data_IF_473893841258
#
_entry.id   IF_473893841258
#
_cell.length_a   1.000
_cell.length_b   1.000
_cell.length_c   1.000
_cell.angle_alpha   90.00
_cell.angle_beta   90.00
_cell.angle_gamma   90.00
#
_symmetry.space_group_name_H-M   'P 1'
#
loop_
_entity.id
_entity.type
_entity.pdbx_description
1 polymer ?
#
# COMPACT_ATOMS: atom_id res chain seq x y z
N UNK A 1 -7.71 -30.58 -8.17
CA UNK A 1 -8.69 -30.42 -7.65
C UNK A 1 -8.91 -28.75 -7.43
N UNK A 2 -7.77 -27.79 -7.67
CA UNK A 2 -7.88 -26.22 -6.79
C UNK A 2 -7.16 -26.16 -8.46
N UNK A 3 -7.56 -24.66 -8.67
CA UNK A 3 -7.30 -24.09 -9.60
C UNK A 3 -5.61 -22.77 -8.55
N UNK A 4 -4.61 -22.51 -9.49
CA UNK A 4 -3.59 -21.75 -8.99
C UNK A 4 -4.30 -20.28 -8.97
N UNK A 5 -3.92 -20.05 -7.92
CA UNK A 5 -4.15 -18.41 -7.56
C UNK A 5 -6.10 -18.98 -6.97
N UNK A 6 -6.39 -19.61 -6.43
CA UNK A 6 -7.59 -19.76 -5.79
C UNK A 6 -7.32 -19.12 -4.00
N UNK A 7 -7.93 -18.69 -4.02
CA UNK A 7 -8.02 -18.75 -1.83
C UNK A 7 -8.41 -19.51 -1.43
N UNK A 8 -7.37 -20.40 -0.48
CA UNK A 8 -8.58 -21.54 0.14
C UNK A 8 -9.73 -21.08 1.17
N UNK A 9 -10.54 -22.18 1.24
CA UNK A 9 -11.56 -22.01 2.22
C UNK A 9 -11.07 -23.14 3.35
N UNK A 10 -12.02 -23.16 4.53
CA UNK A 10 -11.80 -24.50 5.72
C UNK A 10 -12.73 -25.49 4.58
N UNK A 11 -13.20 -25.55 3.84
CA UNK A 11 -14.08 -26.79 3.23
C UNK A 11 -12.95 -27.31 2.23
N UNK A 12 -12.14 -26.36 1.61
CA UNK A 12 -11.27 -26.85 0.88
C UNK A 12 -10.03 -27.63 1.69
N UNK A 13 -9.61 -27.07 2.86
CA UNK A 13 -8.72 -27.85 4.00
C UNK A 13 -9.03 -28.74 3.97
N UNK A 14 -10.89 -29.24 4.40
CA UNK A 14 -11.29 -30.53 4.62
C UNK A 14 -11.67 -31.15 3.38
N UNK A 15 -11.45 -30.63 2.50
CA UNK A 15 -11.54 -31.53 1.19
C UNK A 15 -10.16 -32.10 1.04
N UNK A 16 -9.17 -31.44 1.16
CA UNK A 16 -7.70 -32.20 0.94
C UNK A 16 -7.32 -33.07 2.25
N UNK A 17 -7.70 -32.80 3.39
CA UNK A 17 -7.73 -34.12 4.15
C UNK A 17 -8.73 -34.78 4.09
N UNK A 18 -9.82 -35.08 3.77
CA UNK A 18 -10.50 -36.07 3.14
C UNK A 18 -10.02 -37.17 1.87
N UNK A 19 -9.10 -36.59 1.16
CA UNK A 19 -7.68 -37.60 0.70
C UNK A 19 -7.00 -37.47 0.56
N UNK A 20 -6.16 -37.39 2.49
CA UNK A 20 -5.25 -37.92 2.91
C UNK A 20 -3.82 -36.50 2.56
N UNK A 21 -3.92 -35.76 2.21
CA UNK A 21 -3.52 -34.96 1.94
C UNK A 21 -3.59 -34.25 3.27
N UNK A 22 -1.69 -33.96 3.56
CA UNK A 22 -1.25 -33.25 4.68
C UNK A 22 -0.54 -32.27 4.63
N UNK A 23 -0.25 -32.06 3.56
CA UNK A 23 0.14 -30.67 3.53
C UNK A 23 0.44 -30.28 1.48
N UNK A 24 -0.30 -28.60 0.97
CA UNK A 24 0.00 -28.41 -0.14
C UNK A 24 1.04 -26.98 -0.61
N UNK A 25 1.62 -27.07 -1.15
CA UNK A 25 2.31 -25.57 -2.16
C UNK A 25 1.42 -24.74 -2.27
N UNK A 26 1.90 -23.62 -1.20
CA UNK A 26 0.89 -22.40 -1.54
C UNK A 26 1.87 -21.11 -1.74
N UNK A 27 1.16 -19.62 -2.16
CA UNK A 27 2.02 -18.67 -2.45
C UNK A 27 2.23 -18.23 -0.73
N UNK A 28 3.43 -17.67 -0.80
CA UNK A 28 3.97 -16.64 0.24
C UNK A 28 3.05 -16.11 0.54
N UNK A 29 2.31 -15.44 1.61
CA UNK A 29 1.70 -14.24 1.72
C UNK A 29 2.74 -12.98 1.76
N UNK A 30 2.52 -11.87 1.00
CA UNK A 30 3.05 -10.96 0.80
C UNK A 30 3.22 -9.90 1.57
N UNK A 31 4.18 -8.95 1.88
CA UNK A 31 3.84 -7.65 2.95
C UNK A 31 4.03 -6.34 2.22
N UNK A 32 2.83 -5.59 2.75
CA UNK A 32 2.77 -4.29 2.36
C UNK A 32 3.01 -3.54 3.22
N UNK A 33 4.06 -1.93 3.56
CA UNK A 33 3.90 -1.49 4.31
C UNK A 33 3.24 0.02 3.94
N UNK A 34 3.24 0.74 4.86
CA UNK A 34 2.25 1.86 4.84
C UNK A 34 3.05 2.98 5.47
N UNK A 35 3.14 4.25 4.59
CA UNK A 35 3.25 5.42 5.06
C UNK A 35 2.06 6.57 4.91
N UNK A 36 1.83 7.51 6.16
CA UNK A 36 1.35 8.84 5.47
C UNK A 36 2.04 9.78 5.33
N UNK A 37 1.89 11.06 4.58
CA UNK A 37 3.14 11.73 4.00
C UNK A 37 2.15 13.05 4.63
N UNK A 38 3.01 14.42 5.02
CA UNK A 38 2.28 15.81 5.62
C UNK A 38 2.79 15.72 6.81
N UNK A 39 3.56 17.36 7.08
CA UNK A 39 3.87 17.56 8.42
C UNK A 39 2.83 18.27 9.51
N UNK A 40 1.50 18.35 8.59
CA UNK A 40 0.34 18.43 9.48
C UNK A 40 -0.53 17.34 10.17
N UNK A 41 0.24 16.24 9.88
CA UNK A 41 -0.95 15.28 10.34
C UNK A 41 0.02 14.75 11.75
N UNK A 42 -0.96 14.47 12.90
CA UNK A 42 -0.71 14.07 14.09
C UNK A 42 -1.32 12.50 14.14
N UNK A 43 -0.69 11.90 14.93
CA UNK A 43 -1.39 10.63 15.33
C UNK A 43 -2.96 10.75 15.98
N UNK A 44 -4.15 10.06 16.04
CA UNK A 44 -4.95 9.74 16.92
C UNK A 44 -4.81 9.84 18.85
N UNK A 45 -5.26 10.89 19.18
CA UNK A 45 -5.20 10.88 20.60
C UNK A 45 -3.73 11.84 20.92
N UNK A 46 -3.40 11.98 20.00
CA UNK A 46 -2.21 13.50 20.10
C UNK A 46 -3.33 15.13 20.20
N UNK A 47 -2.14 15.74 20.71
CA UNK A 47 -2.93 16.99 20.83
C UNK A 47 -2.51 18.09 19.41
N UNK A 48 -3.92 18.63 19.16
CA UNK A 48 -3.84 19.48 17.51
C UNK A 48 -3.61 21.11 17.93
N UNK A 49 -2.75 21.40 16.84
CA UNK A 49 -2.50 22.64 16.67
C UNK A 49 -3.58 22.92 15.50
N UNK A 50 -3.18 24.71 15.65
CA UNK A 50 -3.85 25.16 14.50
C UNK A 50 -3.17 25.02 12.86
N UNK A 51 -3.90 24.51 11.94
CA UNK A 51 -3.71 23.67 10.87
C UNK A 51 -3.15 22.30 11.09
N UNK A 52 -2.89 21.39 12.05
CA UNK A 52 -2.71 19.82 12.00
C UNK A 52 -3.79 19.46 11.96
N UNK A 53 -4.07 18.28 11.64
CA UNK A 53 -5.11 16.84 11.25
C UNK A 53 -4.71 15.84 12.01
N UNK A 54 -5.88 14.94 12.39
CA UNK A 54 -5.34 13.50 12.70
C UNK A 54 -5.11 12.64 11.31
N UNK A 55 -4.32 11.56 11.27
CA UNK A 55 -4.24 11.27 10.23
C UNK A 55 -4.90 9.72 10.13
N UNK A 56 -6.06 9.80 9.59
CA UNK A 56 -6.99 9.17 9.19
C UNK A 56 -6.54 7.99 8.22
N UNK A 57 -5.82 8.28 6.92
CA UNK A 57 -5.61 7.25 6.21
C UNK A 57 -4.84 6.43 6.28
N UNK A 58 -3.63 6.52 6.63
CA UNK A 58 -2.97 5.38 7.16
C UNK A 58 -3.17 4.20 8.00
N UNK A 59 -4.34 4.34 9.08
CA UNK A 59 -5.20 3.26 10.23
C UNK A 59 -6.29 2.57 9.01
N UNK A 60 -7.10 3.60 8.07
CA UNK A 60 -7.74 3.08 7.18
C UNK A 60 -7.41 1.63 6.26
N UNK A 61 -6.03 2.19 5.34
CA UNK A 61 -5.73 1.31 4.54
C UNK A 61 -4.66 0.23 5.14
N UNK A 62 -4.12 0.75 6.21
CA UNK A 62 -3.67 -0.62 6.96
C UNK A 62 -4.75 -1.44 7.59
N UNK A 63 -6.07 -1.42 7.69
CA UNK A 63 -7.05 -1.73 7.98
C UNK A 63 -7.07 -2.66 6.74
N UNK A 64 -7.57 -2.27 5.77
CA UNK A 64 -7.81 -2.46 4.29
C UNK A 64 -7.17 -3.78 3.97
N UNK A 65 -5.42 -3.65 4.01
CA UNK A 65 -4.82 -3.96 3.31
C UNK A 65 -4.58 -5.72 4.75
N UNK A 66 -4.82 -5.60 5.72
CA UNK A 66 -5.02 -6.52 7.33
C UNK A 66 -6.13 -7.49 6.49
N UNK A 67 -7.69 -7.14 6.13
CA UNK A 67 -8.08 -7.30 5.75
C UNK A 67 -8.61 -8.26 5.04
N UNK A 68 -7.70 -8.20 3.86
CA UNK A 68 -7.09 -8.75 2.73
C UNK A 68 -6.59 -10.53 2.71
N UNK A 69 -5.70 -10.01 4.47
CA UNK A 69 -5.52 -11.76 4.94
C UNK A 69 -3.86 -10.89 4.69
N UNK A 70 -3.67 -9.92 4.07
CA UNK A 70 -2.37 -9.72 3.72
C UNK A 70 -1.41 -9.34 4.78
N UNK A 71 0.22 -9.57 5.16
CA UNK A 71 1.14 -9.12 6.30
C UNK A 71 1.29 -7.22 5.89
N UNK A 72 0.84 -6.30 7.43
CA UNK A 72 0.96 -4.88 6.79
C UNK A 72 1.78 -4.55 8.15
N UNK A 73 2.75 -3.59 7.59
CA UNK A 73 4.39 -3.14 8.40
C UNK A 73 3.25 -1.50 8.33
N UNK A 74 3.36 -0.92 9.63
CA UNK A 74 2.81 0.82 9.76
C UNK A 74 4.59 0.79 10.12
N UNK A 75 4.61 2.04 8.82
CA UNK A 75 5.90 2.42 9.40
C UNK A 75 5.85 4.43 9.36
N UNK A 76 4.63 4.48 9.96
CA UNK A 76 4.29 5.84 10.49
C UNK A 76 4.62 7.08 9.43
N UNK A 77 4.54 8.05 9.83
CA UNK A 77 4.36 9.37 8.75
C UNK A 77 6.14 9.93 7.93
N UNK A 78 5.84 9.43 7.33
CA UNK A 78 7.34 10.27 6.40
C UNK A 78 7.38 12.10 6.57
N UNK A 79 8.63 12.06 7.06
CA UNK A 79 9.06 13.58 6.95
C UNK A 79 8.74 14.53 5.41
N UNK A 80 8.67 15.97 5.28
CA UNK A 80 8.77 16.41 4.38
C UNK A 80 10.11 16.79 4.01
N UNK A 81 10.77 16.16 3.33
CA UNK A 81 12.36 15.94 3.31
C UNK A 81 12.74 15.20 2.71
N UNK A 82 13.42 15.59 1.42
CA UNK A 82 13.96 15.12 0.55
C UNK A 82 14.49 13.94 1.08
N UNK A 83 15.64 14.11 1.73
CA UNK A 83 16.75 13.19 2.17
C UNK A 83 16.33 11.93 3.17
N UNK A 84 15.59 11.92 4.32
CA UNK A 84 15.00 11.48 5.01
C UNK A 84 14.07 10.35 4.72
N UNK A 85 13.27 10.89 3.51
CA UNK A 85 12.24 10.32 2.95
C UNK A 85 12.78 9.11 1.94
N UNK A 86 13.65 9.98 1.22
CA UNK A 86 14.48 8.20 0.60
C UNK A 86 15.25 8.05 1.64
N UNK A 87 15.65 7.56 2.44
CA UNK A 87 16.09 7.09 3.50
C UNK A 87 14.85 6.04 3.81
N UNK A 88 13.71 6.28 4.29
CA UNK A 88 12.76 5.81 4.86
C UNK A 88 12.52 4.89 3.92
N UNK A 89 12.20 5.35 2.76
CA UNK A 89 11.72 4.51 1.52
C UNK A 89 12.32 3.13 1.09
N UNK A 90 13.71 3.81 1.55
CA UNK A 90 14.56 2.82 0.64
C UNK A 90 14.90 1.14 1.89
N UNK A 91 15.09 1.63 2.95
CA UNK A 91 14.95 1.00 4.10
C UNK A 91 13.32 0.23 4.51
N UNK A 92 12.50 0.67 3.73
CA UNK A 92 11.04 0.18 3.85
C UNK A 92 11.19 -0.91 2.40
N UNK A 93 11.76 -0.82 1.23
CA UNK A 93 11.54 -1.36 0.23
C UNK A 93 12.19 -2.93 0.14
N UNK A 94 13.06 -3.08 1.36
CA UNK A 94 14.15 -3.89 1.58
C UNK A 94 13.16 -4.74 2.48
N UNK A 95 11.95 -4.70 3.15
CA UNK A 95 11.05 -5.27 4.24
C UNK A 95 9.88 -5.55 3.53
N UNK A 96 9.31 -4.90 2.27
CA UNK A 96 8.15 -5.50 2.05
C UNK A 96 8.31 -5.50 0.48
N UNK A 97 7.21 -5.95 -0.44
CA UNK A 97 6.96 -5.98 -1.15
C UNK A 97 6.15 -5.15 -2.27
N UNK A 98 5.58 -4.15 -1.59
CA UNK A 98 4.98 -3.10 -1.82
C UNK A 98 4.79 -2.09 -0.66
N UNK A 99 4.61 -0.88 -1.31
CA UNK A 99 4.99 0.28 -0.48
C UNK A 99 3.72 1.23 -0.78
N UNK A 100 2.75 1.66 -0.17
CA UNK A 100 2.05 2.73 -0.11
C UNK A 100 2.00 3.78 0.99
N UNK A 101 1.92 4.94 -0.11
CA UNK A 101 2.17 6.37 0.52
C UNK A 101 0.41 6.98 0.96
N UNK A 102 0.12 7.60 1.55
CA UNK A 102 -1.41 8.14 1.85
C UNK A 102 -1.08 9.61 2.10
N UNK A 103 -1.26 10.31 0.72
CA UNK A 103 -0.73 11.34 1.02
C UNK A 103 0.40 12.16 -0.34
N UNK A 104 1.18 13.60 -0.29
CA UNK A 104 2.58 13.44 -1.03
C UNK A 104 2.35 13.09 -2.52
N UNK A 105 1.05 12.77 -3.26
CA UNK A 105 0.94 12.74 -4.80
C UNK A 105 0.24 14.03 -5.20
N UNK A 106 0.39 14.89 -4.52
CA UNK A 106 -0.59 16.37 -4.84
C UNK A 106 0.51 16.87 -7.04
N UNK A 107 -0.09 17.98 -7.27
CA UNK A 107 0.36 18.81 -8.45
C UNK A 107 1.41 19.83 -8.43
N UNK A 108 1.77 19.86 -7.06
CA UNK A 108 2.86 20.74 -6.79
C UNK A 108 4.00 20.79 -7.36
N UNK A 109 4.64 21.87 -7.50
CA UNK A 109 5.85 21.91 -8.71
C UNK A 109 7.00 21.40 -7.67
N UNK A 110 7.06 21.21 -6.00
CA UNK A 110 7.74 21.04 -5.21
C UNK A 110 7.58 20.15 -4.66
N UNK A 111 7.48 18.39 -4.87
CA UNK A 111 7.29 17.21 -4.20
C UNK A 111 8.18 16.05 -4.27
N UNK A 112 8.67 16.39 -2.68
CA UNK A 112 9.81 15.61 -2.39
C UNK A 112 9.73 14.03 -2.33
N UNK A 113 8.66 13.39 -2.20
CA UNK A 113 7.91 12.01 -2.52
C UNK A 113 8.24 11.58 -4.24
N UNK A 114 7.75 12.34 -4.84
CA UNK A 114 7.76 12.44 -6.35
C UNK A 114 9.52 11.82 -6.69
N UNK A 115 10.54 12.72 -6.17
CA UNK A 115 11.51 13.15 -6.56
C UNK A 115 12.06 11.82 -5.74
N UNK A 116 11.98 11.76 -4.61
CA UNK A 116 12.46 10.27 -3.66
C UNK A 116 12.41 9.12 -4.36
N UNK A 117 11.18 8.99 -4.79
CA UNK A 117 10.67 7.58 -5.71
C UNK A 117 11.49 7.59 -6.94
N UNK A 118 11.63 8.68 -7.76
CA UNK A 118 12.57 8.41 -8.82
C UNK A 118 13.88 8.44 -8.60
N UNK A 119 14.32 9.09 -8.14
CA UNK A 119 16.15 8.28 -7.06
C UNK A 119 16.03 7.00 -6.65
N UNK A 120 15.17 6.40 -6.13
CA UNK A 120 15.16 5.35 -5.72
C UNK A 120 14.81 3.92 -6.59
N UNK A 121 13.99 4.27 -7.88
CA UNK A 121 13.76 3.57 -8.63
C UNK A 121 12.91 4.14 -9.90
N UNK A 122 11.93 3.75 -9.85
CA UNK A 122 11.07 4.11 -10.95
C UNK A 122 9.46 4.75 -11.04
N UNK A 123 9.28 5.66 -11.50
CA UNK A 123 7.70 6.00 -11.48
C UNK A 123 6.93 6.29 -12.91
N UNK A 124 5.99 4.89 -12.92
CA UNK A 124 5.54 5.17 -14.33
C UNK A 124 4.38 5.61 -14.22
N UNK A 125 3.76 6.11 -13.50
CA UNK A 125 2.60 7.06 -13.40
C UNK A 125 2.20 7.91 -12.49
N UNK A 126 1.91 9.00 -12.31
CA UNK A 126 1.37 10.37 -11.82
C UNK A 126 0.01 10.23 -11.41
N UNK A 127 -0.53 10.30 -12.25
CA UNK A 127 -1.75 10.80 -12.38
C UNK A 127 -3.07 10.01 -13.48
N UNK A 128 -4.64 9.56 -12.76
CA UNK A 128 -5.15 9.22 -13.74
C UNK A 128 -6.28 9.53 -14.19
N UNK A 129 -7.60 9.50 -15.10
CA UNK A 129 -8.30 10.24 -15.15
C UNK A 129 -9.72 9.75 -14.66
N UNK A 130 -9.64 10.09 -12.94
CA UNK A 130 -10.68 9.50 -12.44
C UNK A 130 -11.43 10.45 -11.40
N UNK A 131 -12.36 10.42 -10.85
CA UNK A 131 -13.14 11.45 -9.73
C UNK A 131 -13.94 10.92 -9.46
N UNK A 132 -13.57 10.46 -7.54
CA UNK A 132 -12.71 11.21 -6.89
C UNK A 132 -11.14 10.44 -7.16
N UNK A 133 -9.99 11.15 -7.07
CA UNK A 133 -8.72 10.41 -7.12
C UNK A 133 -7.65 9.96 -8.50
N UNK A 134 -8.14 11.43 -9.05
CA UNK A 134 -7.24 12.01 -9.68
C UNK A 134 -5.78 12.08 -9.83
N UNK A 135 -5.10 12.15 -8.31
CA UNK A 135 -3.81 12.22 -7.90
C UNK A 135 -3.41 10.45 -7.17
N UNK A 136 -2.58 9.82 -8.49
CA UNK A 136 -2.42 8.21 -8.15
C UNK A 136 -0.92 8.00 -8.42
N UNK A 137 -0.11 7.68 -7.71
CA UNK A 137 1.30 7.16 -8.18
C UNK A 137 1.59 5.88 -8.36
N UNK A 138 2.38 5.33 -9.35
CA UNK A 138 2.48 3.91 -9.45
C UNK A 138 4.10 3.76 -10.08
N UNK A 139 4.74 3.04 -9.10
CA UNK A 139 5.97 3.04 -9.61
C UNK A 139 6.72 1.69 -8.73
N UNK A 140 8.31 1.72 -8.28
CA UNK A 140 9.03 0.48 -8.13
C UNK A 140 9.94 1.38 -6.97
N UNK A 141 10.49 0.93 -6.35
CA UNK A 141 11.35 1.08 -5.60
C UNK A 141 12.16 0.00 -4.83
N UNK A 142 13.31 -0.21 -5.55
CA UNK A 142 14.38 -1.39 -5.61
C UNK A 142 13.36 -2.45 -6.45
N UNK A 143 13.16 -3.59 -5.22
CA UNK A 143 11.97 -4.93 -5.87
C UNK A 143 10.75 -4.63 -5.30
N UNK A 144 10.17 -3.41 -4.40
CA UNK A 144 9.20 -3.39 -4.13
C UNK A 144 8.35 -2.28 -4.93
N UNK A 145 6.88 -3.25 -5.03
CA UNK A 145 5.93 -1.88 -5.69
C UNK A 145 5.93 -0.71 -4.89
N UNK A 146 5.53 0.42 -5.62
CA UNK A 146 5.10 1.80 -5.24
C UNK A 146 3.93 2.10 -5.23
N UNK A 147 2.82 2.74 -4.69
CA UNK A 147 1.82 3.36 -4.99
C UNK A 147 1.04 4.38 -4.04
N UNK A 148 1.06 5.20 -4.73
CA UNK A 148 0.73 6.33 -4.18
C UNK A 148 -0.42 6.74 -4.16
N UNK A 149 -1.20 6.88 -2.85
CA UNK A 149 -2.56 7.62 -2.88
C UNK A 149 -2.62 9.03 -2.80
N UNK A 150 -3.97 9.16 -2.58
CA UNK A 150 -4.09 11.02 -2.56
C UNK A 150 -4.38 11.11 -1.39
N UNK A 151 -4.21 12.25 -0.39
CA UNK A 151 -4.40 12.87 0.35
C UNK A 151 -5.81 12.94 1.49
N UNK A 152 -6.99 12.76 0.45
CA UNK A 152 -8.59 13.24 1.01
C UNK A 152 -8.47 12.14 1.18
N UNK A 153 -9.27 11.51 1.92
CA UNK A 153 -9.66 10.05 2.68
C UNK A 153 -10.70 9.50 1.61
N UNK A 154 -11.55 10.18 0.90
CA UNK A 154 -12.77 9.43 0.08
C UNK A 154 -12.02 8.72 -1.17
N UNK A 155 -11.45 9.74 -1.57
CA UNK A 155 -9.97 9.80 -2.53
C UNK A 155 -8.87 8.28 -2.75
N UNK A 156 -8.91 8.40 -1.33
CA UNK A 156 -7.66 7.44 -0.91
C UNK A 156 -8.45 5.83 -0.99
N UNK A 157 -9.33 5.88 -0.16
CA UNK A 157 -10.33 4.46 -0.25
C UNK A 157 -10.65 4.06 -1.76
N UNK A 158 -11.54 5.25 -2.35
CA UNK A 158 -11.55 4.32 -3.53
C UNK A 158 -10.32 3.90 -4.48
N UNK A 159 -9.32 4.93 -4.59
CA UNK A 159 -8.52 4.60 -5.17
C UNK A 159 -7.90 3.21 -4.65
N UNK A 160 -7.64 3.08 -3.65
CA UNK A 160 -7.28 1.59 -3.28
C UNK A 160 -8.29 0.90 -3.61
N UNK A 161 -9.80 0.82 -3.19
CA UNK A 161 -10.29 -0.34 -3.48
C UNK A 161 -10.41 -0.73 -5.11
N UNK A 162 -10.60 0.41 -5.97
CA UNK A 162 -9.68 0.34 -7.23
C UNK A 162 -8.74 -0.32 -7.74
N UNK A 163 -7.53 -0.02 -7.34
CA UNK A 163 -6.60 0.26 -8.12
C UNK A 163 -5.34 -0.43 -7.45
N UNK A 164 -5.32 -0.36 -6.10
CA UNK A 164 -4.19 -1.17 -5.17
C UNK A 164 -5.02 -2.39 -4.65
N UNK A 165 -6.54 -2.67 -4.26
CA UNK A 165 -6.59 -3.95 -3.56
C UNK A 165 -6.79 -4.83 -4.38
N UNK A 166 -6.82 -4.47 -6.27
CA UNK A 166 -6.87 -5.58 -7.41
C UNK A 166 -4.86 -5.96 -7.62
N UNK A 167 -4.57 -4.85 -7.54
CA UNK A 167 -3.24 -5.41 -7.93
C UNK A 167 -2.01 -5.92 -6.96
N UNK A 168 -2.87 -5.61 -5.48
CA UNK A 168 -1.81 -6.34 -4.29
C UNK A 168 -2.47 -7.81 -4.09
N UNK A 169 -3.76 -8.02 -4.28
CA UNK A 169 -3.90 -9.77 -4.71
C UNK A 169 -3.55 -10.47 -5.61
N UNK A 170 -3.49 -9.57 -7.19
CA UNK A 170 -2.61 -10.14 -8.13
C UNK A 170 -0.84 -10.59 -7.68
N UNK A 171 -0.86 -9.73 -7.29
CA UNK A 171 0.58 -9.71 -6.45
C UNK A 171 1.23 -10.74 -5.65
N UNK A 172 -0.13 -11.19 -4.52
CA UNK A 172 -0.04 -12.19 -3.76
C UNK A 172 -0.44 -13.51 -4.50
N UNK A 173 -0.88 -13.98 -5.39
CA UNK A 173 -1.17 -15.17 -6.16
C UNK A 173 -2.05 -15.12 -6.95
N UNK A 174 -3.14 -14.24 -6.24
CA UNK A 174 -4.52 -14.03 -6.54
C UNK A 174 -4.98 -14.53 -7.92
N UNK A 175 -5.67 -14.72 -8.98
CA UNK A 175 -5.88 -14.56 -10.59
C UNK A 175 -7.02 -13.36 -10.14
N UNK A 176 -6.60 -12.79 -10.94
CA UNK A 176 -8.18 -11.73 -11.58
C UNK A 176 -9.59 -12.89 -11.75
N UNK A 177 -10.48 -12.23 -11.55
CA UNK A 177 -11.92 -12.61 -11.59
C UNK A 177 -12.14 -12.36 -12.91
#
# INVERSE_FOLDING_TARGET
FFKKGRQLSSADIGLCASVGKVSMQVYEKITVGVFSTGDELKQPGEKLERGQLFDSNRPMIINCVKNMGINCIDFGCLPDRLEPTMKALKSASEKVDAIITCGGVSVGEEDHLKDAVKELGELKLWKINMKPGKPFAFGKIGESAYLGLPGNPVSAWVTFSLLCRPFILKLNGKKPD
#
